data_IF_876241702451
#
_entry.id   IF_876241702451
#
_cell.length_a   1.000
_cell.length_b   1.000
_cell.length_c   1.000
_cell.angle_alpha   90.00
_cell.angle_beta   90.00
_cell.angle_gamma   90.00
#
_symmetry.space_group_name_H-M   'P 1'
#
loop_
_entity.id
_entity.type
_entity.pdbx_description
1 polymer ?
#
# COMPACT_ATOMS: atom_id res chain seq x y z
N UNK A 1 26.12 -8.70 -8.16
CA UNK A 1 25.21 -8.71 -9.16
C UNK A 1 23.67 -8.51 -8.44
N UNK A 2 22.99 -7.30 -8.44
CA UNK A 2 21.39 -6.95 -8.02
C UNK A 2 20.84 -8.42 -8.32
N UNK A 3 20.44 -9.06 -7.59
CA UNK A 3 18.94 -10.38 -7.47
C UNK A 3 18.25 -9.40 -8.64
N UNK A 4 18.17 -10.40 -9.64
CA UNK A 4 16.80 -10.21 -10.76
C UNK A 4 15.62 -9.91 -9.62
N UNK A 5 15.03 -9.03 -9.32
CA UNK A 5 13.56 -8.73 -8.21
C UNK A 5 12.70 -8.72 -9.02
N UNK A 6 12.13 -10.01 -8.81
CA UNK A 6 10.89 -10.18 -8.86
C UNK A 6 9.68 -9.47 -7.88
N UNK A 7 9.78 -8.07 -8.33
CA UNK A 7 9.60 -7.04 -7.91
C UNK A 7 8.33 -6.64 -9.30
N UNK A 8 7.13 -6.10 -8.80
CA UNK A 8 6.29 -6.36 -10.22
C UNK A 8 6.20 -4.69 -10.33
N UNK A 9 6.40 -3.63 -9.63
CA UNK A 9 6.69 -2.13 -10.05
C UNK A 9 8.27 -2.16 -11.10
N UNK A 10 8.29 -1.03 -11.52
CA UNK A 10 9.43 0.01 -12.11
C UNK A 10 10.08 0.60 -11.34
N UNK A 11 11.12 0.91 -11.23
CA UNK A 11 11.62 2.18 -9.97
C UNK A 11 11.99 3.17 -10.83
N UNK A 12 11.44 3.82 -11.99
CA UNK A 12 11.50 4.89 -12.62
C UNK A 12 10.74 6.41 -12.16
N UNK A 13 10.80 6.88 -12.82
CA UNK A 13 9.85 8.46 -12.24
C UNK A 13 8.19 8.52 -12.07
N UNK A 14 7.77 7.28 -12.79
CA UNK A 14 6.14 7.35 -13.28
C UNK A 14 6.05 6.81 -12.07
N UNK A 15 6.90 5.48 -11.24
CA UNK A 15 6.44 4.80 -9.91
C UNK A 15 6.15 5.74 -9.03
N UNK A 16 7.83 6.31 -9.09
CA UNK A 16 7.93 7.55 -7.52
C UNK A 16 6.88 8.60 -7.33
N UNK A 17 6.38 8.97 -8.70
CA UNK A 17 4.74 9.82 -8.92
C UNK A 17 3.79 8.76 -8.40
N UNK A 18 3.36 8.20 -8.92
CA UNK A 18 2.05 7.60 -8.33
C UNK A 18 2.42 7.15 -7.04
N UNK A 19 3.61 6.89 -5.91
CA UNK A 19 3.47 6.62 -4.34
C UNK A 19 3.74 7.86 -3.66
N UNK A 20 4.23 8.85 -4.50
CA UNK A 20 4.23 10.29 -3.49
C UNK A 20 2.74 10.76 -3.54
N UNK A 21 2.29 10.76 -5.26
CA UNK A 21 0.65 11.32 -4.81
C UNK A 21 -0.23 10.67 -3.98
N UNK A 22 -0.01 9.05 -3.83
CA UNK A 22 -0.69 8.22 -3.16
C UNK A 22 -0.68 8.84 -1.58
N UNK A 23 0.63 8.69 -1.20
CA UNK A 23 1.14 8.95 0.27
C UNK A 23 0.39 10.67 0.66
N UNK A 24 0.40 11.62 -0.14
CA UNK A 24 -0.32 12.72 -0.13
C UNK A 24 -1.87 12.47 0.44
N UNK A 25 -2.11 11.73 -0.86
CA UNK A 25 -4.19 11.18 -0.67
C UNK A 25 -4.37 10.28 0.37
N UNK A 26 -3.25 9.53 0.62
CA UNK A 26 -3.73 8.88 1.66
C UNK A 26 -3.60 9.85 3.32
N UNK A 27 -2.41 10.28 3.47
CA UNK A 27 -2.63 11.38 4.68
C UNK A 27 -3.92 12.17 4.60
N UNK A 28 -4.47 12.94 3.34
CA UNK A 28 -5.46 13.66 3.13
C UNK A 28 -7.13 13.21 3.63
N UNK A 29 -6.89 12.02 3.12
CA UNK A 29 -8.29 11.15 3.64
C UNK A 29 -8.12 10.49 5.17
N UNK A 30 -7.40 10.26 5.38
CA UNK A 30 -7.28 9.88 7.01
C UNK A 30 -7.03 11.31 7.73
N UNK A 31 -6.72 12.41 7.61
CA UNK A 31 -6.23 13.28 8.16
C UNK A 31 -4.92 13.57 9.37
N UNK A 32 -4.37 12.39 8.62
CA UNK A 32 -2.91 12.24 9.43
C UNK A 32 -2.31 11.14 8.66
N UNK A 33 -0.87 11.90 9.42
CA UNK A 33 0.37 10.59 8.83
C UNK A 33 0.11 9.22 10.15
N UNK A 34 0.25 9.86 11.36
CA UNK A 34 0.15 8.65 12.07
C UNK A 34 -0.97 8.86 12.52
N UNK A 35 -1.43 7.60 13.22
CA UNK A 35 -2.91 7.71 14.16
C UNK A 35 -2.66 8.56 15.44
N UNK A 36 -3.81 8.90 15.85
CA UNK A 36 -3.77 10.12 16.85
C UNK A 36 -3.40 9.15 18.39
N UNK A 37 -3.59 8.00 18.33
CA UNK A 37 -3.48 7.54 19.53
C UNK A 37 -2.04 6.63 19.70
N UNK A 38 -1.21 6.82 18.77
CA UNK A 38 0.20 7.03 18.60
C UNK A 38 1.09 7.50 19.30
N UNK A 39 1.37 7.71 20.20
CA UNK A 39 1.95 8.52 21.12
C UNK A 39 3.37 9.24 20.65
N UNK A 40 3.32 10.43 20.29
CA UNK A 40 4.42 11.44 19.10
C UNK A 40 5.05 12.80 20.54
N UNK A 41 4.71 12.37 21.80
CA UNK A 41 5.29 13.44 22.43
C UNK A 41 6.58 13.53 23.29
N UNK A 42 7.24 12.15 23.09
CA UNK A 42 8.87 12.07 23.29
C UNK A 42 9.58 12.41 21.93
N UNK A 43 10.53 13.27 22.49
CA UNK A 43 11.39 13.76 21.50
C UNK A 43 12.61 13.13 20.90
N UNK A 44 12.94 12.03 21.46
CA UNK A 44 13.78 11.05 21.51
C UNK A 44 13.37 9.56 20.89
N UNK A 45 11.83 9.36 20.49
CA UNK A 45 11.49 8.13 19.13
C UNK A 45 12.22 8.41 18.21
N UNK A 46 12.49 7.05 18.03
CA UNK A 46 13.00 6.39 16.86
C UNK A 46 11.55 5.64 16.47
N UNK A 47 12.07 5.94 14.94
CA UNK A 47 10.72 6.01 13.88
C UNK A 47 11.53 4.83 12.57
N UNK A 48 11.20 3.71 12.46
CA UNK A 48 11.20 3.60 11.18
C UNK A 48 9.99 3.53 9.83
N UNK A 49 10.49 4.26 9.06
CA UNK A 49 9.37 3.96 7.36
C UNK A 49 10.30 3.85 6.44
N UNK A 50 9.74 3.63 4.92
CA UNK A 50 9.87 3.20 3.99
C UNK A 50 10.22 4.53 3.36
N UNK A 51 11.25 4.73 2.49
CA UNK A 51 11.74 6.09 1.98
C UNK A 51 12.77 6.07 0.98
N UNK A 52 12.92 7.09 0.10
CA UNK A 52 13.68 7.13 -0.51
C UNK A 52 14.69 8.58 0.34
N UNK A 53 15.99 8.68 -0.71
CA UNK A 53 17.55 9.27 -0.27
C UNK A 53 17.14 10.96 -0.35
N UNK A 54 16.00 11.29 -0.61
CA UNK A 54 15.79 13.02 -0.48
C UNK A 54 15.56 13.35 1.23
N UNK A 55 15.94 13.25 2.21
CA UNK A 55 15.46 13.15 3.38
C UNK A 55 16.18 14.21 4.83
N UNK A 56 15.30 14.88 5.31
CA UNK A 56 15.87 15.69 6.78
C UNK A 56 16.99 14.88 7.04
N UNK A 57 17.55 16.01 7.86
CA UNK A 57 19.45 15.54 8.29
C UNK A 57 19.23 14.57 9.34
N UNK A 58 17.71 14.52 10.02
CA UNK A 58 17.71 13.50 11.31
C UNK A 58 17.25 11.26 10.55
N UNK A 59 17.60 12.18 9.53
CA UNK A 59 16.87 10.44 8.74
C UNK A 59 18.20 9.77 8.31
N UNK A 60 18.57 8.58 8.48
CA UNK A 60 19.46 7.48 7.55
C UNK A 60 18.83 6.24 6.78
N UNK A 61 18.90 6.32 5.86
CA UNK A 61 18.91 5.19 5.13
C UNK A 61 19.68 3.85 5.28
N UNK A 62 18.54 2.89 5.07
CA UNK A 62 19.37 1.43 4.81
C UNK A 62 18.64 0.91 4.15
N UNK A 63 19.36 0.02 3.45
CA UNK A 63 18.73 -0.92 2.53
C UNK A 63 18.31 -2.56 3.25
N UNK A 64 17.50 -2.88 3.54
CA UNK A 64 17.28 -4.27 3.94
C UNK A 64 15.82 -4.84 2.76
N UNK A 65 15.52 -6.06 2.89
CA UNK A 65 14.61 -6.50 2.56
C UNK A 65 13.87 -7.42 3.57
N UNK A 66 12.52 -7.09 3.35
CA UNK A 66 11.61 -7.05 4.84
C UNK A 66 11.41 -8.54 4.56
N UNK A 67 11.54 -9.41 3.65
CA UNK A 67 11.37 -10.90 3.65
C UNK A 67 12.68 -11.76 4.51
N UNK A 68 13.80 -10.92 4.32
CA UNK A 68 14.84 -11.76 4.83
C UNK A 68 14.46 -11.49 6.89
N UNK A 69 15.81 -12.28 7.12
CA UNK A 69 16.10 -12.23 8.71
C UNK A 69 16.32 -10.74 8.89
N UNK A 70 15.92 -10.16 10.16
CA UNK A 70 15.98 -8.98 10.98
C UNK A 70 17.40 -9.07 10.95
N UNK A 71 17.84 -7.41 10.53
CA UNK A 71 19.42 -7.29 10.98
C UNK A 71 19.36 -7.16 12.78
N UNK A 72 20.03 -8.04 13.55
CA UNK A 72 20.88 -7.93 15.05
C UNK A 72 20.40 -6.54 15.52
N UNK A 73 21.14 -5.58 14.98
CA UNK A 73 21.07 -4.25 15.39
C UNK A 73 19.56 -3.30 15.32
N UNK A 74 19.14 -3.69 14.51
CA UNK A 74 17.66 -3.36 13.99
C UNK A 74 16.52 -4.27 15.17
N UNK A 75 16.75 -5.26 16.06
CA UNK A 75 15.84 -5.95 16.83
C UNK A 75 15.34 -5.16 17.70
N UNK A 76 14.13 -4.56 18.07
CA UNK A 76 14.17 -4.04 19.31
C UNK A 76 14.62 -2.89 19.32
N UNK A 77 14.61 -2.18 18.22
CA UNK A 77 15.49 -0.85 18.32
C UNK A 77 14.56 0.39 18.00
N UNK A 78 13.57 0.39 17.45
CA UNK A 78 12.45 1.32 17.45
C UNK A 78 10.92 1.21 18.22
N UNK A 79 10.15 2.79 18.29
CA UNK A 79 9.54 2.80 19.64
C UNK A 79 8.33 2.62 18.45
N UNK A 80 8.06 3.17 16.91
CA UNK A 80 7.31 3.52 15.80
C UNK A 80 8.08 2.79 14.69
N UNK A 81 7.00 1.87 14.22
CA UNK A 81 7.34 1.56 12.74
C UNK A 81 6.02 1.84 11.70
N UNK A 82 6.79 2.31 10.71
CA UNK A 82 5.27 3.28 10.11
C UNK A 82 5.27 1.98 8.26
N UNK A 83 4.44 1.41 8.17
CA UNK A 83 4.52 0.68 6.35
C UNK A 83 3.32 1.10 5.76
N UNK A 84 3.27 1.42 4.63
CA UNK A 84 2.63 1.64 3.26
C UNK A 84 2.70 0.42 2.37
N UNK A 85 1.80 0.74 1.05
CA UNK A 85 1.64 0.18 0.13
C UNK A 85 2.67 -1.23 0.04
N UNK A 86 2.42 -2.05 0.60
CA UNK A 86 2.41 -3.31 0.39
C UNK A 86 2.10 -4.57 -0.10
N UNK A 87 0.47 -4.30 -0.22
CA UNK A 87 -0.71 -4.63 -0.71
C UNK A 87 -0.41 -5.42 -2.14
N UNK A 88 0.77 -4.55 -2.96
CA UNK A 88 0.54 -5.40 -4.46
C UNK A 88 2.06 -6.10 -4.29
N UNK A 89 2.99 -5.81 -3.57
CA UNK A 89 4.42 -6.22 -3.19
C UNK A 89 4.03 -7.59 -2.85
N UNK A 90 3.43 -8.31 -1.56
CA UNK A 90 3.01 -9.55 -0.82
C UNK A 90 1.69 -10.15 -1.10
N UNK A 91 2.69 -11.75 -1.59
CA UNK A 91 0.92 -12.22 -0.87
C UNK A 91 0.63 -12.79 -0.09
N UNK A 92 -0.27 -13.39 -0.34
CA UNK A 92 -1.11 -13.38 1.01
C UNK A 92 -0.33 -14.64 2.23
N UNK A 93 0.12 -15.38 1.67
CA UNK A 93 1.11 -16.29 2.22
C UNK A 93 2.05 -15.49 3.15
N UNK A 94 2.86 -15.00 2.64
CA UNK A 94 4.23 -13.68 2.87
C UNK A 94 4.01 -12.53 4.08
N UNK A 95 2.55 -12.84 3.94
CA UNK A 95 2.34 -11.43 5.24
C UNK A 95 2.57 -11.90 6.56
N UNK A 96 2.44 -12.48 7.17
CA UNK A 96 2.88 -12.85 8.37
C UNK A 96 4.07 -13.28 8.56
N UNK A 97 4.69 -14.00 8.22
CA UNK A 97 6.28 -13.80 7.91
C UNK A 97 7.19 -12.60 7.89
N UNK A 98 6.51 -11.45 7.09
CA UNK A 98 6.84 -10.60 6.96
C UNK A 98 6.37 -9.46 8.12
N UNK A 99 4.88 -9.69 8.66
CA UNK A 99 5.10 -8.77 9.59
C UNK A 99 5.42 -9.44 10.77
N UNK A 100 6.17 -10.63 11.00
CA UNK A 100 7.03 -10.98 12.25
C UNK A 100 8.15 -10.45 12.26
N UNK A 101 8.90 -10.08 11.62
CA UNK A 101 9.81 -9.23 10.29
C UNK A 101 10.14 -7.95 11.13
N UNK A 102 8.71 -7.22 10.71
CA UNK A 102 8.28 -6.01 11.45
C UNK A 102 8.45 -6.14 12.56
N UNK A 103 7.54 -6.32 13.00
CA UNK A 103 7.62 -6.72 14.48
C UNK A 103 8.54 -6.91 15.33
N UNK A 104 9.32 -7.84 14.70
CA UNK A 104 10.91 -7.92 15.56
C UNK A 104 11.88 -6.56 15.93
N UNK A 105 11.74 -5.38 14.83
CA UNK A 105 11.90 -4.02 14.63
C UNK A 105 11.82 -3.32 16.30
N UNK A 106 10.48 -3.84 16.50
CA UNK A 106 9.97 -2.78 17.82
C UNK A 106 10.40 -3.00 19.14
N UNK A 107 10.39 -2.01 19.85
CA UNK A 107 10.51 -1.91 21.17
C UNK A 107 9.25 -3.08 22.17
N UNK A 108 9.48 -3.46 22.93
CA UNK A 108 8.35 -3.39 23.92
C UNK A 108 7.43 -2.18 24.24
N UNK A 109 6.06 -2.19 24.16
CA UNK A 109 5.70 -1.10 23.93
C UNK A 109 5.38 -0.34 22.75
N UNK A 110 6.41 -0.60 21.83
CA UNK A 110 6.15 0.51 20.26
C UNK A 110 4.87 0.05 19.55
N UNK A 111 4.90 0.92 18.51
CA UNK A 111 3.84 0.92 17.91
C UNK A 111 4.22 0.86 16.10
N UNK A 112 3.16 -0.24 15.71
CA UNK A 112 2.38 -0.68 14.04
C UNK A 112 2.01 0.04 13.93
N UNK A 113 1.94 0.77 12.73
CA UNK A 113 0.91 1.00 11.83
C UNK A 113 1.11 0.96 10.18
N UNK A 114 0.14 0.23 9.50
CA UNK A 114 0.42 -0.58 8.56
C UNK A 114 -1.19 -0.03 7.64
N UNK A 115 -0.63 1.01 6.54
CA UNK A 115 -1.67 1.48 5.90
C UNK A 115 -1.72 0.88 4.52
N UNK A 116 -2.96 0.13 3.85
CA UNK A 116 -3.50 -0.11 2.53
C UNK A 116 -4.33 0.18 2.02
N UNK A 117 -4.61 -0.21 0.56
CA UNK A 117 -5.33 -0.37 -0.23
C UNK A 117 -5.83 -1.68 -0.40
N UNK A 118 -7.52 -2.09 0.25
CA UNK A 118 -8.11 -3.21 -0.28
C UNK A 118 -8.61 -3.22 -0.95
N UNK A 119 -8.04 -4.46 -2.04
CA UNK A 119 -8.02 -4.74 -3.59
C UNK A 119 -9.37 -5.51 -3.45
N UNK A 120 -9.71 -6.27 -2.79
CA UNK A 120 -10.94 -7.08 -3.31
C UNK A 120 -12.23 -5.86 -2.52
N UNK A 121 -11.81 -4.66 -2.27
CA UNK A 121 -13.09 -3.53 -2.54
C UNK A 121 -13.56 -3.00 -3.26
N UNK A 122 -12.67 -3.28 -4.25
CA UNK A 122 -12.95 -2.51 -5.48
C UNK A 122 -14.12 -2.59 -6.29
N UNK A 123 -14.58 -1.61 -6.37
CA UNK A 123 -15.95 -0.89 -7.42
C UNK A 123 -15.69 0.03 -8.48
N UNK A 124 -16.70 0.19 -8.98
CA UNK A 124 -16.51 1.50 -9.71
C UNK A 124 -17.89 2.50 -9.11
N UNK A 125 -17.26 3.79 -9.01
CA UNK A 125 -18.23 5.05 -8.50
C UNK A 125 -18.49 5.55 -9.78
N UNK A 126 -19.59 6.22 -9.71
CA UNK A 126 -20.07 6.78 -10.78
C UNK A 126 -20.99 8.12 -10.60
N UNK A 127 -20.90 9.63 -11.25
CA UNK A 127 -21.69 10.47 -10.55
C UNK A 127 -22.69 10.66 -11.33
N UNK A 128 -23.65 9.77 -11.93
CA UNK A 128 -24.80 9.25 -12.57
C UNK A 128 -24.79 7.79 -12.98
N UNK A 129 -25.60 6.96 -12.25
CA UNK A 129 -25.81 5.47 -12.90
C UNK A 129 -25.75 5.20 -14.00
N UNK A 130 -26.47 6.10 -15.66
CA UNK A 130 -26.32 6.07 -16.99
C UNK A 130 -24.48 6.14 -17.15
N UNK A 131 -23.74 6.44 -16.14
CA UNK A 131 -22.72 6.91 -17.01
C UNK A 131 -22.09 5.54 -17.41
N UNK A 132 -21.26 5.38 -18.62
CA UNK A 132 -20.53 4.41 -19.27
C UNK A 132 -19.18 4.02 -18.56
N UNK A 133 -18.73 2.79 -18.04
CA UNK A 133 -17.71 1.90 -17.09
C UNK A 133 -17.48 0.50 -17.90
N UNK A 134 -17.55 0.28 -19.20
CA UNK A 134 -17.62 -1.20 -19.71
C UNK A 134 -15.68 -1.22 -19.50
N UNK A 135 -15.15 -0.39 -20.27
CA UNK A 135 -14.11 -0.31 -20.28
C UNK A 135 -13.05 -0.19 -19.10
N UNK A 136 -13.33 0.62 -18.25
CA UNK A 136 -12.84 0.54 -16.76
C UNK A 136 -12.84 -0.47 -15.76
N UNK A 137 -13.84 -1.84 -16.26
CA UNK A 137 -14.40 -3.16 -15.72
C UNK A 137 -13.72 -4.24 -16.63
N UNK A 138 -13.42 -4.29 -17.74
CA UNK A 138 -12.65 -4.87 -18.38
C UNK A 138 -11.01 -4.85 -18.20
N UNK A 139 -10.58 -3.35 -18.29
CA UNK A 139 -9.36 -2.96 -18.06
C UNK A 139 -8.62 -3.71 -16.51
N UNK A 140 -9.56 -3.67 -15.63
CA UNK A 140 -9.35 -4.10 -14.38
C UNK A 140 -9.22 -5.40 -14.09
N UNK A 141 -10.02 -6.45 -14.95
CA UNK A 141 -10.24 -7.76 -14.48
C UNK A 141 -9.28 -8.32 -15.52
N UNK A 142 -8.29 -7.63 -16.14
CA UNK A 142 -7.75 -7.91 -17.69
C UNK A 142 -6.45 -8.31 -16.50
N UNK A 143 -6.02 -7.15 -16.11
CA UNK A 143 -4.80 -6.86 -15.14
C UNK A 143 -4.82 -7.38 -13.99
N UNK A 144 -5.70 -7.98 -12.86
CA UNK A 144 -6.09 -8.41 -12.34
C UNK A 144 -5.57 -10.37 -12.43
N UNK A 145 -6.20 -10.51 -13.74
CA UNK A 145 -5.63 -11.91 -14.18
C UNK A 145 -4.14 -12.62 -14.22
N UNK A 146 -3.03 -11.01 -14.49
CA UNK A 146 -1.68 -11.17 -14.58
C UNK A 146 -0.76 -11.38 -13.69
N UNK A 147 -1.00 -11.56 -12.24
CA UNK A 147 -0.56 -11.72 -11.09
C UNK A 147 -1.43 -11.51 -10.08
N UNK A 148 -1.25 -12.67 -9.39
CA UNK A 148 -1.96 -13.20 -7.89
C UNK A 148 -1.52 -12.05 -6.94
N UNK A 149 -0.25 -11.12 -6.53
CA UNK A 149 -0.22 -10.24 -5.91
C UNK A 149 -0.56 -8.93 -6.38
N UNK A 150 -1.53 -8.74 -7.73
CA UNK A 150 -2.74 -7.89 -8.05
C UNK A 150 -3.92 -8.02 -7.15
N UNK A 151 -4.57 -9.03 -6.91
CA UNK A 151 -5.38 -9.35 -6.09
C UNK A 151 -5.44 -9.93 -4.43
N UNK A 152 -4.50 -9.45 -3.84
CA UNK A 152 -4.40 -9.50 -2.23
C UNK A 152 -5.65 -9.85 -1.69
N UNK A 153 -5.66 -10.77 -0.22
CA UNK A 153 -7.14 -10.79 -0.09
C UNK A 153 -7.06 -10.75 1.80
N UNK A 154 -5.90 -9.91 1.95
CA UNK A 154 -5.07 -10.14 3.11
C UNK A 154 -5.34 -9.07 3.60
N UNK A 155 -5.65 -7.80 3.20
CA UNK A 155 -5.96 -6.30 3.46
C UNK A 155 -6.69 -6.26 5.15
N UNK A 156 -8.43 -6.65 4.51
CA UNK A 156 -9.13 -6.59 5.76
C UNK A 156 -8.96 -7.57 6.86
N UNK A 157 -8.37 -8.16 6.77
CA UNK A 157 -7.73 -9.61 7.44
C UNK A 157 -6.38 -8.93 8.76
N UNK A 158 -5.85 -7.85 8.07
CA UNK A 158 -4.50 -7.16 9.00
C UNK A 158 -5.08 -7.29 10.24
N UNK A 159 -6.37 -6.86 10.85
CA UNK A 159 -5.99 -6.74 12.22
C UNK A 159 -6.23 -8.04 12.81
N UNK A 160 -6.87 -9.33 12.46
CA UNK A 160 -6.47 -10.45 12.91
C UNK A 160 -5.06 -11.12 12.78
N UNK A 161 -4.58 -10.82 11.55
CA UNK A 161 -3.01 -11.06 11.28
C UNK A 161 -1.87 -10.38 12.58
N UNK A 162 -2.20 -9.09 12.74
CA UNK A 162 -1.32 -8.36 13.35
C UNK A 162 -1.85 -8.94 15.10
N UNK A 163 -3.02 -9.45 15.87
CA UNK A 163 -3.05 -10.62 16.97
C UNK A 163 -2.44 -11.66 16.89
N UNK A 164 -3.32 -12.83 16.01
CA UNK A 164 -2.83 -13.77 15.92
C UNK A 164 -0.99 -14.31 15.18
N UNK A 165 -0.69 -13.51 14.43
CA UNK A 165 0.64 -13.44 13.90
C UNK A 165 1.86 -12.86 14.09
N UNK A 166 1.22 -11.29 14.21
CA UNK A 166 2.00 -10.62 15.36
C UNK A 166 1.97 -10.53 16.66
N UNK A 167 1.28 -11.38 17.70
CA UNK A 167 1.25 -10.87 18.76
C UNK A 167 1.30 -9.44 19.55
N UNK A 168 0.48 -8.61 18.48
CA UNK A 168 0.11 -7.10 19.28
C UNK A 168 -1.08 -7.17 19.88
N UNK A 169 -1.18 -6.62 20.87
CA UNK A 169 -2.13 -5.83 21.42
C UNK A 169 -2.76 -4.57 21.11
N UNK A 170 -4.10 -4.19 21.80
CA UNK A 170 -4.54 -3.02 21.10
C UNK A 170 -4.55 -2.34 19.97
N UNK A 171 -4.90 -3.25 19.56
CA UNK A 171 -5.22 -2.98 17.94
C UNK A 171 -6.40 -2.59 17.30
N UNK A 172 -5.85 -1.23 16.69
CA UNK A 172 -6.99 -0.65 16.28
C UNK A 172 -7.06 -0.34 14.41
N UNK A 173 -8.38 0.00 14.14
CA UNK A 173 -8.37 -0.19 12.75
C UNK A 173 -9.62 1.49 12.46
N UNK A 174 -8.67 2.06 11.49
CA UNK A 174 -9.63 3.36 10.49
C UNK A 174 -9.54 3.46 9.22
N UNK A 175 -11.29 2.80 8.66
CA UNK A 175 -11.20 2.36 7.92
C UNK A 175 -12.14 3.17 6.51
N UNK A 176 -11.65 3.79 5.82
CA UNK A 176 -12.23 5.07 5.56
C UNK A 176 -12.70 4.77 3.74
N UNK A 177 -13.94 4.79 3.43
CA UNK A 177 -14.00 5.17 1.96
C UNK A 177 -13.61 6.83 0.88
N UNK A 178 -13.04 6.80 0.31
CA UNK A 178 -12.68 8.23 -0.44
C UNK A 178 -13.97 8.69 -0.75
N UNK A 179 -14.34 9.89 -0.44
CA UNK A 179 -15.28 10.75 -0.84
C UNK A 179 -15.00 10.97 -2.91
N UNK A 180 -16.07 11.54 -3.06
CA UNK A 180 -16.08 11.34 -4.72
C UNK A 180 -14.82 11.87 -5.37
N UNK A 181 -14.36 13.06 -5.06
CA UNK A 181 -13.47 13.94 -5.24
C UNK A 181 -11.90 13.59 -5.35
N UNK A 182 -12.19 12.91 -4.37
CA UNK A 182 -10.88 11.63 -3.98
C UNK A 182 -10.84 10.51 -4.24
N UNK A 183 -11.85 9.58 -4.59
CA UNK A 183 -11.56 8.57 -6.04
C UNK A 183 -11.37 9.04 -6.97
N UNK A 184 -11.94 10.10 -7.24
CA UNK A 184 -11.51 10.19 -8.62
C UNK A 184 -9.89 10.57 -8.85
N UNK A 185 -9.47 11.75 -7.85
CA UNK A 185 -7.69 12.37 -7.77
C UNK A 185 -6.87 10.71 -7.52
N UNK A 186 -7.37 9.29 -6.51
CA UNK A 186 -6.91 8.56 -6.76
C UNK A 186 -6.93 7.54 -7.87
N UNK A 187 -7.88 7.40 -7.97
CA UNK A 187 -7.80 6.71 -9.64
C UNK A 187 -7.08 7.31 -11.05
N UNK A 188 -6.78 8.58 -11.39
CA UNK A 188 -5.85 8.95 -11.72
C UNK A 188 -4.56 8.62 -11.65
N UNK A 189 -4.40 8.44 -10.10
CA UNK A 189 -2.74 8.29 -9.37
C UNK A 189 -2.63 6.68 -9.91
N UNK A 190 -3.92 6.00 -10.10
CA UNK A 190 -3.65 4.52 -10.40
C UNK A 190 -3.67 4.47 -11.93
N UNK A 191 -3.81 5.06 -12.64
CA UNK A 191 -3.68 5.09 -13.97
C UNK A 191 -2.49 5.13 -14.36
N UNK A 192 -1.56 5.45 -13.71
CA UNK A 192 0.41 5.56 -13.63
C UNK A 192 1.17 3.71 -13.51
N UNK A 193 -0.39 2.75 -13.29
CA UNK A 193 0.06 1.74 -13.17
C UNK A 193 0.08 0.97 -13.77
N UNK A 194 -0.78 1.46 -15.32
CA UNK A 194 -1.00 -0.04 -16.19
C UNK A 194 -0.08 -0.32 -17.00
N UNK A 195 1.09 0.79 -17.22
CA UNK A 195 2.69 0.54 -18.44
C UNK A 195 2.91 -0.18 -17.09
N UNK A 196 3.08 -0.01 -16.12
CA UNK A 196 4.33 -0.89 -15.25
C UNK A 196 3.82 -2.47 -15.24
N UNK A 197 2.05 -2.62 -15.30
CA UNK A 197 1.91 -4.30 -15.61
C UNK A 197 1.90 -4.71 -16.75
N UNK A 198 2.25 -4.00 -18.15
CA UNK A 198 2.65 -3.96 -19.47
C UNK A 198 4.09 -4.81 -19.05
N UNK A 199 4.97 -3.58 -17.95
CA UNK A 199 6.58 -4.05 -18.64
C UNK A 199 6.66 -5.76 -17.87
N UNK A 200 5.91 -5.51 -16.74
CA UNK A 200 6.57 -6.49 -15.39
C UNK A 200 6.06 -7.80 -16.05
N UNK A 201 4.98 -7.70 -16.90
CA UNK A 201 4.46 -9.43 -16.93
C UNK A 201 5.09 -10.06 -19.04
N UNK A 202 5.47 -9.16 -19.44
CA UNK A 202 6.16 -8.98 -20.89
C UNK A 202 4.79 -9.85 -21.53
N UNK A 203 4.02 -9.44 -21.34
CA UNK A 203 2.62 -9.98 -22.26
C UNK A 203 2.28 -9.02 -22.98
N UNK A 204 2.72 -9.29 -24.65
CA UNK A 204 2.44 -8.27 -25.75
C UNK A 204 0.61 -8.20 -26.10
N UNK A 205 -0.13 -9.19 -25.74
CA UNK A 205 -1.27 -9.68 -25.56
C UNK A 205 -1.72 -8.33 -25.02
N UNK A 206 -1.60 -8.60 -23.52
CA UNK A 206 -1.75 -7.30 -22.57
C UNK A 206 -1.65 -6.08 -22.31
N UNK A 207 -0.36 -6.03 -23.30
CA UNK A 207 0.41 -4.54 -23.50
C UNK A 207 -1.29 -3.97 -24.58
N UNK A 208 -1.17 -4.50 -25.98
CA UNK A 208 -2.23 -4.17 -27.12
C UNK A 208 -2.97 -4.18 -26.56
N UNK A 209 -3.77 -4.67 -25.32
CA UNK A 209 -5.36 -4.52 -24.90
C UNK A 209 -5.46 -3.46 -23.84
N UNK A 210 -4.43 -2.76 -23.07
CA UNK A 210 -3.95 -1.79 -22.70
C UNK A 210 -4.13 -0.28 -23.43
N UNK A 211 -3.52 -0.36 -24.57
CA UNK A 211 -3.24 0.14 -25.43
C UNK A 211 -4.58 0.99 -26.07
N UNK A 212 -5.20 -0.50 -25.97
CA UNK A 212 -6.95 -0.14 -26.39
C UNK A 212 -7.75 0.43 -25.81
N UNK A 213 -7.67 0.08 -24.44
CA UNK A 213 -8.42 0.31 -23.41
C UNK A 213 -8.09 1.64 -22.83
N UNK A 214 -7.07 2.08 -22.56
CA UNK A 214 -6.57 3.05 -21.18
C UNK A 214 -7.54 4.22 -22.38
N UNK A 215 -7.19 4.69 -23.34
CA UNK A 215 -7.65 5.75 -23.68
C UNK A 215 -9.44 6.00 -23.47
N UNK A 216 -10.26 4.58 -23.43
CA UNK A 216 -11.53 4.60 -23.27
C UNK A 216 -11.53 4.57 -22.11
N UNK A 217 -11.02 4.24 -20.83
CA UNK A 217 -11.13 4.74 -19.52
C UNK A 217 -10.54 5.95 -19.17
N UNK A 218 -9.79 6.45 -19.94
CA UNK A 218 -9.58 8.20 -19.38
C UNK A 218 -10.59 8.61 -20.00
N UNK A 219 -11.74 8.45 -20.93
CA UNK A 219 -12.77 9.38 -21.47
C UNK A 219 -13.85 9.09 -20.38
N UNK A 220 -14.43 7.26 -20.11
CA UNK A 220 -15.15 7.10 -19.05
C UNK A 220 -15.19 7.61 -17.27
N UNK A 221 -13.43 7.93 -17.46
CA UNK A 221 -12.96 8.63 -16.36
C UNK A 221 -13.53 10.04 -16.25
N UNK A 222 -13.22 11.03 -17.55
CA UNK A 222 -13.65 12.71 -17.61
C UNK A 222 -15.21 12.62 -17.68
N UNK A 223 -15.75 11.50 -17.85
CA UNK A 223 -17.67 10.90 -18.08
C UNK A 223 -18.34 10.55 -16.92
N UNK A 224 -17.27 10.94 -15.32
CA UNK A 224 -17.87 10.98 -14.05
C UNK A 224 -18.08 9.69 -13.65
N UNK A 225 -16.85 8.36 -14.10
CA UNK A 225 -16.85 6.95 -13.82
C UNK A 225 -15.50 7.03 -13.44
N UNK A 226 -14.96 6.15 -11.96
CA UNK A 226 -13.61 5.82 -11.60
C UNK A 226 -13.68 5.12 -10.61
N UNK A 227 -12.51 4.11 -10.51
CA UNK A 227 -12.23 3.43 -9.54
C UNK A 227 -12.00 3.94 -8.25
N UNK A 228 -12.80 3.12 -7.25
CA UNK A 228 -12.58 3.20 -6.04
C UNK A 228 -12.50 1.39 -5.15
N UNK A 229 -11.35 1.73 -4.13
CA UNK A 229 -11.44 1.43 -3.05
C UNK A 229 -11.35 1.81 -1.96
N UNK A 230 -11.74 0.91 -0.83
CA UNK A 230 -11.71 1.36 0.61
C UNK A 230 -10.39 1.30 0.93
N UNK A 231 -9.90 2.18 1.89
CA UNK A 231 -8.50 2.72 2.84
C UNK A 231 -8.19 1.84 4.02
N UNK A 232 -7.69 1.28 4.27
CA UNK A 232 -7.47 0.74 5.72
C UNK A 232 -6.10 1.32 6.38
N UNK A 233 -6.32 1.78 7.83
CA UNK A 233 -5.00 1.96 8.75
C UNK A 233 -5.01 0.84 9.86
N UNK A 234 -4.29 0.05 10.31
CA UNK A 234 -4.71 -0.68 11.59
C UNK A 234 -3.20 -0.71 11.70
N UNK A 235 -3.25 -0.06 13.71
CA UNK A 235 -2.73 0.39 14.50
C UNK A 235 -2.56 -1.16 15.37
N UNK A 236 -1.30 -1.64 15.66
CA UNK A 236 -1.13 -2.54 16.92
C UNK A 236 0.37 -2.19 17.94
N UNK A 237 0.11 -2.55 19.20
CA UNK A 237 1.19 -1.83 19.63
C UNK A 237 2.13 -3.54 20.52
N UNK A 238 2.73 -3.53 20.25
CA UNK A 238 3.74 -4.54 20.38
C UNK A 238 3.93 -4.78 22.33
N UNK A 239 3.38 -6.22 22.77
CA UNK A 239 3.23 -6.08 24.51
C UNK A 239 4.39 -5.67 25.18
N UNK A 240 4.43 -4.58 26.09
CA UNK A 240 5.47 -4.92 26.97
C UNK A 240 5.56 -6.24 27.81
N UNK A 241 6.35 -6.93 27.40
CA UNK A 241 6.83 -7.92 28.56
C UNK A 241 7.01 -7.82 29.90
N UNK A 242 6.31 -8.70 30.71
CA UNK A 242 6.10 -8.46 31.95
C UNK A 242 7.47 -8.38 32.35
#
# INVERSE_FOLDING_TARGET
>A
MALESNYLFTRDFVDNNRINLGHYQFTELFGYLLHPEIPTTNAQLRIADVATEWLPANVEMRQWNIRDPVPTDLVGSYDIVHVRYLCLVLGDEEVGSVLKNIVALLKPGGYLQWGEMDTPSFRIEKTRPENDATALTDLYYLEQSQDRRLNPTWVSRLPEIFRDEGGLCDVLTDIRDPPGHMAWAMHETMLLFHDQVVQSTGNAAIGKAVEELLPLVVEQGRRGACWAFTRWIVVGRKPIDP
#
